data_IF_255394171211
#
_entry.id   IF_255394171211
#
_cell.length_a   1.000
_cell.length_b   1.000
_cell.length_c   1.000
_cell.angle_alpha   90.00
_cell.angle_beta   90.00
_cell.angle_gamma   90.00
#
_symmetry.space_group_name_H-M   'P 1'
#
loop_
_entity.id
_entity.type
_entity.pdbx_description
1 polymer ?
#
# COMPACT_ATOMS: atom_id res chain seq x y z
N UNK A 1 3.17 17.18 1.50
CA UNK A 1 2.46 17.76 2.93
C UNK A 1 1.76 16.54 3.64
N UNK A 2 2.04 15.89 4.60
CA UNK A 2 0.81 14.86 5.37
C UNK A 2 0.30 15.50 5.99
N UNK A 3 -0.92 16.26 6.19
CA UNK A 3 -1.55 16.85 7.42
C UNK A 3 -1.98 15.67 8.17
N UNK A 4 -1.35 16.00 9.08
CA UNK A 4 -1.76 15.86 10.36
C UNK A 4 -3.01 15.97 11.43
N UNK A 5 -4.40 14.71 10.99
CA UNK A 5 -5.34 15.57 11.98
C UNK A 5 -4.82 14.72 13.10
N UNK A 6 -5.85 15.16 14.21
CA UNK A 6 -5.73 14.96 15.99
C UNK A 6 -5.31 13.10 15.55
N UNK A 7 -3.96 12.90 16.67
CA UNK A 7 -3.88 11.82 17.16
C UNK A 7 -5.17 10.86 17.73
N UNK A 8 -6.13 9.98 16.93
CA UNK A 8 -6.60 9.09 17.70
C UNK A 8 -5.92 7.88 16.82
N UNK A 9 -5.53 7.33 18.29
CA UNK A 9 -5.44 5.86 18.22
C UNK A 9 -6.18 4.20 17.87
N UNK A 10 -6.05 3.91 17.03
CA UNK A 10 -6.91 3.31 15.84
C UNK A 10 -7.07 1.81 16.22
N UNK A 11 -7.82 0.82 16.61
CA UNK A 11 -7.37 -0.46 16.45
C UNK A 11 -7.61 -1.24 14.91
N UNK A 12 -6.80 -2.14 14.75
CA UNK A 12 -6.72 -2.79 13.50
C UNK A 12 -8.41 -2.97 12.85
N UNK A 13 -9.22 -3.67 13.52
CA UNK A 13 -10.60 -3.84 13.36
C UNK A 13 -11.45 -2.47 13.20
N UNK A 14 -10.94 -1.21 13.53
CA UNK A 14 -11.74 -0.01 13.18
C UNK A 14 -10.70 0.39 11.92
N UNK A 15 -10.11 -0.08 11.96
CA UNK A 15 -9.43 0.67 10.44
C UNK A 15 -9.56 -0.25 9.16
N UNK A 16 -10.10 -1.53 9.44
CA UNK A 16 -11.00 -1.90 8.49
C UNK A 16 -12.20 -1.77 7.92
N UNK A 17 -12.98 -1.38 9.30
CA UNK A 17 -13.96 -0.88 8.92
C UNK A 17 -14.18 0.53 8.00
N UNK A 18 -13.28 1.43 8.66
CA UNK A 18 -12.63 2.78 8.02
C UNK A 18 -12.69 2.25 6.86
N UNK A 19 -11.65 1.87 6.01
CA UNK A 19 -11.30 1.65 4.82
C UNK A 19 -12.19 1.07 3.88
N UNK A 20 -13.20 0.08 4.78
CA UNK A 20 -14.25 -0.37 3.97
C UNK A 20 -15.11 0.51 3.32
N UNK A 21 -15.80 1.59 4.22
CA UNK A 21 -16.42 2.26 3.61
C UNK A 21 -15.23 3.73 2.85
N UNK A 22 -14.29 3.72 2.87
CA UNK A 22 -13.77 4.87 2.05
C UNK A 22 -13.75 4.89 0.62
N UNK A 23 -13.82 5.64 0.61
CA UNK A 23 -13.37 6.07 -1.23
C UNK A 23 -12.21 6.16 -2.21
N UNK A 24 -11.12 6.39 -0.77
CA UNK A 24 -9.90 6.96 -0.83
C UNK A 24 -9.25 5.67 0.14
N UNK A 25 -7.64 5.33 -0.52
CA UNK A 25 -7.01 4.20 0.48
C UNK A 25 -5.89 5.08 0.91
N UNK A 26 -6.20 4.04 2.49
CA UNK A 26 -5.38 4.44 3.76
C UNK A 26 -4.42 3.16 3.68
N UNK A 27 -3.40 3.79 4.88
CA UNK A 27 -2.16 2.97 5.26
C UNK A 27 -2.46 2.75 6.88
N UNK A 28 -2.72 1.83 7.50
CA UNK A 28 -2.78 1.66 8.99
C UNK A 28 -1.53 1.59 9.56
N UNK A 29 -0.67 2.43 10.29
CA UNK A 29 0.76 2.25 10.66
C UNK A 29 0.66 2.83 12.05
N UNK A 30 1.00 1.97 12.97
CA UNK A 30 0.91 2.35 14.49
C UNK A 30 -0.31 3.22 15.57
N UNK A 31 -1.41 2.59 14.79
CA UNK A 31 -2.94 3.25 15.40
C UNK A 31 -3.04 4.21 14.99
N UNK A 32 -2.50 4.72 13.74
CA UNK A 32 -2.61 6.26 13.06
C UNK A 32 -3.15 5.55 11.63
N UNK A 33 -3.96 6.77 10.93
CA UNK A 33 -4.28 6.18 9.33
C UNK A 33 -4.03 7.15 8.57
N UNK A 34 -3.17 6.76 7.38
CA UNK A 34 -2.48 7.73 6.57
C UNK A 34 -3.06 7.35 5.19
N UNK A 35 -3.52 8.57 4.58
CA UNK A 35 -4.19 8.70 3.10
C UNK A 35 -2.95 8.58 2.37
N UNK A 36 -3.01 7.31 1.36
CA UNK A 36 -2.28 7.32 0.46
C UNK A 36 -2.71 7.40 -0.90
N UNK A 37 -1.54 8.41 -1.72
CA UNK A 37 -1.73 8.65 -2.80
C UNK A 37 -1.74 7.86 -3.87
N UNK A 38 -2.16 7.53 -4.79
CA UNK A 38 -2.32 6.58 -5.63
C UNK A 38 -1.17 6.81 -6.65
N UNK A 39 -0.77 6.14 -6.95
CA UNK A 39 0.48 6.16 -8.34
C UNK A 39 0.05 6.33 -9.34
N UNK A 40 1.47 7.38 -9.58
CA UNK A 40 1.46 8.27 -10.57
C UNK A 40 1.76 7.33 -12.24
N UNK A 41 1.92 7.61 -13.10
CA UNK A 41 2.29 6.68 -13.89
C UNK A 41 3.87 6.66 -14.50
N UNK A 42 4.29 7.55 -13.77
CA UNK A 42 5.94 6.97 -13.86
C UNK A 42 6.85 6.39 -12.70
N UNK A 43 5.75 6.14 -11.49
CA UNK A 43 5.89 5.13 -10.33
C UNK A 43 5.38 4.10 -11.09
N UNK A 44 3.98 3.80 -11.44
CA UNK A 44 4.16 2.31 -12.24
C UNK A 44 4.48 1.89 -13.01
N UNK A 45 5.75 2.43 -13.83
CA UNK A 45 6.41 1.88 -14.95
C UNK A 45 8.08 1.19 -14.01
N UNK A 46 7.68 2.68 -12.95
CA UNK A 46 9.39 1.93 -12.26
C UNK A 46 9.15 0.74 -11.18
N UNK A 47 7.52 0.46 -10.79
CA UNK A 47 7.27 -0.61 -10.25
C UNK A 47 7.11 -1.77 -11.30
N UNK A 48 6.40 -1.63 -11.97
CA UNK A 48 6.26 -2.62 -13.42
C UNK A 48 7.98 -3.06 -13.73
N UNK A 49 8.68 -2.39 -14.06
CA UNK A 49 10.11 -2.52 -14.09
C UNK A 49 10.75 -3.48 -13.11
N UNK A 50 11.12 -3.08 -12.26
CA UNK A 50 10.89 -3.71 -10.87
C UNK A 50 10.91 -5.23 -10.80
N UNK A 51 9.07 -5.33 -11.11
CA UNK A 51 8.61 -6.43 -10.87
C UNK A 51 9.45 -7.65 -11.76
N UNK A 52 9.32 -6.79 -12.92
CA UNK A 52 9.83 -8.01 -14.39
C UNK A 52 10.91 -8.10 -14.30
N UNK A 53 12.15 -7.76 -13.50
CA UNK A 53 13.19 -7.99 -13.15
C UNK A 53 13.44 -9.27 -12.01
N UNK A 54 12.50 -8.86 -10.72
CA UNK A 54 12.04 -9.25 -9.84
C UNK A 54 11.82 -11.39 -10.51
N UNK A 55 10.78 -11.14 -10.80
CA UNK A 55 9.72 -12.20 -11.61
C UNK A 55 11.05 -12.96 -12.05
N UNK A 56 11.63 -12.46 -13.32
CA UNK A 56 12.71 -12.91 -14.13
C UNK A 56 13.95 -13.75 -13.00
N UNK A 57 14.47 -13.29 -12.11
CA UNK A 57 15.42 -13.53 -10.83
C UNK A 57 15.00 -14.77 -10.02
N UNK A 58 13.58 -14.79 -10.58
CA UNK A 58 12.86 -15.63 -8.99
C UNK A 58 12.76 -16.78 -9.73
N UNK A 59 12.51 -17.21 -11.15
CA UNK A 59 12.06 -18.15 -12.01
C UNK A 59 12.55 -19.72 -11.20
N UNK A 60 11.82 -20.31 -11.10
CA UNK A 60 12.32 -21.95 -10.83
C UNK A 60 12.65 -21.84 -9.08
N UNK A 61 12.55 -20.86 -8.36
CA UNK A 61 12.49 -20.82 -6.79
C UNK A 61 11.08 -20.62 -6.42
N UNK A 62 10.81 -21.42 -5.20
CA UNK A 62 9.66 -21.51 -4.51
C UNK A 62 9.40 -19.81 -3.89
N UNK A 63 9.77 -18.88 -4.53
CA UNK A 63 9.32 -17.73 -4.20
C UNK A 63 8.42 -17.09 -4.87
N UNK A 64 7.33 -15.92 -4.34
CA UNK A 64 6.16 -15.16 -4.88
C UNK A 64 6.53 -13.85 -4.46
N UNK A 65 6.22 -12.87 -6.10
CA UNK A 65 6.00 -11.83 -5.38
C UNK A 65 4.84 -11.01 -5.92
N UNK A 66 4.41 -9.91 -4.77
CA UNK A 66 3.03 -9.12 -5.09
C UNK A 66 3.51 -7.63 -5.00
N UNK A 67 2.26 -7.09 -5.81
CA UNK A 67 2.35 -5.72 -6.19
C UNK A 67 1.40 -5.34 -4.59
N UNK A 68 1.64 -3.90 -4.09
CA UNK A 68 0.61 -3.27 -3.64
C UNK A 68 -0.43 -3.24 -3.60
N UNK A 69 -0.95 -3.83 -4.33
CA UNK A 69 -2.71 -3.59 -4.59
C UNK A 69 -3.66 -4.64 -4.47
N UNK A 70 -2.82 -6.12 -3.96
CA UNK A 70 -3.48 -7.12 -3.93
C UNK A 70 -4.11 -6.99 -2.70
#
# INVERSE_FOLDING_TARGET
>A
MIQTLEQCTYTHEEYLEFELASEERHEYVNGEIYLITGGTPNHNEIAINLAALLKSALRGKPYRIFGADQ
#
